data_IF_472726005667
#
_entry.id   IF_472726005667
#
_cell.length_a   1.000
_cell.length_b   1.000
_cell.length_c   1.000
_cell.angle_alpha   90.00
_cell.angle_beta   90.00
_cell.angle_gamma   90.00
#
_symmetry.space_group_name_H-M   'P 1'
#
loop_
_entity.id
_entity.type
_entity.pdbx_description
1 polymer ?
#
# COMPACT_ATOMS: atom_id res chain seq x y z
N UNK A 1 -0.85 -15.59 17.17
CA UNK A 1 1.20 -15.94 17.52
C UNK A 1 1.81 -16.39 16.65
N UNK A 2 1.27 -17.53 15.67
CA UNK A 2 2.54 -18.66 14.79
C UNK A 2 2.56 -17.46 13.29
N UNK A 3 1.42 -17.18 12.70
CA UNK A 3 1.11 -16.88 11.12
C UNK A 3 1.88 -15.57 11.45
N UNK A 4 1.71 -14.59 12.51
CA UNK A 4 2.52 -13.18 12.16
C UNK A 4 4.41 -13.24 11.88
N UNK A 5 4.73 -14.26 11.93
CA UNK A 5 6.27 -14.89 11.93
C UNK A 5 6.59 -15.49 10.33
N UNK A 6 5.43 -15.88 9.50
CA UNK A 6 5.85 -16.66 8.77
C UNK A 6 5.98 -16.13 7.40
N UNK A 7 5.81 -14.26 6.95
CA UNK A 7 6.16 -14.35 5.78
C UNK A 7 7.26 -13.23 5.71
N UNK A 8 7.51 -12.78 7.31
CA UNK A 8 8.65 -12.42 7.26
C UNK A 8 10.05 -12.98 7.44
N UNK A 9 9.89 -14.59 7.86
CA UNK A 9 10.77 -15.11 7.92
C UNK A 9 10.66 -16.10 6.92
N UNK A 10 9.52 -16.27 6.16
CA UNK A 10 9.96 -16.84 4.95
C UNK A 10 10.77 -15.83 3.62
N UNK A 11 10.78 -14.74 3.85
CA UNK A 11 10.85 -13.20 3.01
C UNK A 11 12.45 -13.42 3.40
N UNK A 12 12.98 -13.77 4.86
CA UNK A 12 14.06 -13.66 5.22
C UNK A 12 14.92 -15.14 4.57
N UNK A 13 14.49 -16.16 4.90
CA UNK A 13 15.04 -17.42 4.10
C UNK A 13 15.18 -17.48 2.39
N UNK A 14 14.04 -16.55 2.06
CA UNK A 14 14.59 -16.57 0.20
C UNK A 14 15.30 -15.82 0.16
N UNK A 15 15.87 -15.07 1.09
CA UNK A 15 17.08 -13.53 0.84
C UNK A 15 17.97 -14.44 1.06
N UNK A 16 18.24 -15.46 2.23
CA UNK A 16 19.06 -16.00 2.38
C UNK A 16 19.70 -16.91 1.26
N UNK A 17 18.78 -17.50 0.82
CA UNK A 17 18.49 -18.20 -0.28
C UNK A 17 19.29 -18.11 -1.69
N UNK A 18 18.85 -17.02 -1.84
CA UNK A 18 19.56 -15.78 -2.92
C UNK A 18 20.88 -15.57 -2.44
N UNK A 19 21.32 -14.73 -1.53
CA UNK A 19 22.24 -14.96 -1.44
C UNK A 19 23.88 -15.84 -1.33
N UNK A 20 22.55 -16.99 -0.66
CA UNK A 20 24.13 -18.17 -0.85
C UNK A 20 24.65 -18.56 -2.74
N UNK A 21 23.01 -18.44 -3.15
CA UNK A 21 23.33 -18.87 -4.85
C UNK A 21 23.57 -18.30 -5.44
N UNK A 22 23.54 -16.98 -5.22
CA UNK A 22 24.65 -15.92 -6.22
C UNK A 22 25.88 -15.73 -5.97
N UNK A 23 26.37 -16.08 -4.39
CA UNK A 23 27.59 -16.26 -4.08
C UNK A 23 28.23 -16.99 -4.16
N UNK A 24 27.72 -18.37 -4.49
CA UNK A 24 28.67 -19.67 -5.00
C UNK A 24 28.83 -19.87 -6.63
N UNK A 25 28.62 -18.88 -7.33
CA UNK A 25 28.69 -19.40 -9.36
C UNK A 25 27.82 -20.29 -9.82
N UNK A 26 28.16 -20.29 -11.07
CA UNK A 26 27.44 -20.60 -11.77
C UNK A 26 27.66 -22.11 -12.35
N UNK A 27 26.38 -22.76 -11.97
CA UNK A 27 26.42 -25.20 -12.41
C UNK A 27 25.29 -25.18 -12.36
N UNK A 28 24.63 -26.19 -13.35
CA UNK A 28 23.43 -26.52 -14.13
C UNK A 28 22.43 -27.04 -12.73
N UNK A 29 22.60 -27.31 -12.00
CA UNK A 29 21.79 -27.22 -10.56
C UNK A 29 21.61 -25.62 -9.79
N UNK A 30 22.47 -24.83 -10.60
CA UNK A 30 21.74 -23.66 -10.04
C UNK A 30 20.26 -23.09 -10.94
N UNK A 31 20.67 -23.15 -12.06
CA UNK A 31 19.38 -22.87 -12.91
C UNK A 31 17.92 -23.30 -12.42
N UNK A 32 17.70 -24.58 -12.02
CA UNK A 32 16.24 -25.38 -11.21
C UNK A 32 16.29 -24.09 -10.12
N UNK A 33 17.15 -24.16 -9.54
CA UNK A 33 17.27 -23.74 -7.99
C UNK A 33 16.87 -22.08 -7.97
N UNK A 34 16.92 -21.86 -9.01
CA UNK A 34 16.83 -19.96 -9.42
C UNK A 34 15.99 -19.95 -9.63
N UNK A 35 14.84 -21.03 -10.80
CA UNK A 35 13.34 -20.63 -11.11
C UNK A 35 12.34 -21.14 -9.73
N UNK A 36 13.30 -22.23 -8.99
CA UNK A 36 12.51 -22.45 -8.29
C UNK A 36 12.30 -21.25 -6.87
N UNK A 37 13.39 -20.36 -6.63
CA UNK A 37 13.54 -19.33 -5.66
C UNK A 37 12.28 -18.40 -6.31
N UNK A 38 12.93 -18.11 -7.19
CA UNK A 38 11.53 -16.92 -8.24
C UNK A 38 10.42 -17.09 -7.90
N UNK A 39 9.87 -18.31 -8.48
CA UNK A 39 8.83 -18.75 -8.06
C UNK A 39 7.97 -18.76 -6.42
N UNK A 40 9.47 -19.31 -5.62
CA UNK A 40 8.34 -19.43 -4.13
C UNK A 40 8.41 -17.85 -4.05
N UNK A 41 9.46 -16.91 -4.45
CA UNK A 41 9.39 -15.32 -4.51
C UNK A 41 8.07 -14.39 -4.79
N UNK A 42 7.47 -14.83 -6.03
CA UNK A 42 6.50 -14.92 -6.52
C UNK A 42 5.34 -15.13 -5.85
N UNK A 43 5.28 -16.62 -5.23
CA UNK A 43 3.95 -16.86 -4.68
C UNK A 43 3.73 -15.90 -3.04
N UNK A 44 5.25 -15.45 -2.42
CA UNK A 44 5.34 -15.12 -1.17
C UNK A 44 4.23 -13.64 -1.89
N UNK A 45 5.03 -12.81 -2.53
CA UNK A 45 4.54 -11.73 -2.76
C UNK A 45 3.20 -11.33 -3.39
N UNK A 46 2.82 -12.39 -4.07
CA UNK A 46 0.85 -11.89 -4.16
C UNK A 46 0.16 -12.60 -2.94
N UNK A 47 0.99 -13.46 -2.14
CA UNK A 47 -0.07 -13.24 -0.67
C UNK A 47 0.20 -12.23 0.02
N UNK A 48 1.23 -11.32 -0.14
CA UNK A 48 1.90 -10.04 0.42
C UNK A 48 0.50 -9.31 -0.11
N UNK A 49 0.69 -9.09 -1.03
CA UNK A 49 -0.57 -7.88 -2.04
C UNK A 49 -1.47 -8.38 -1.72
N UNK A 50 -1.97 -9.47 -1.62
CA UNK A 50 -3.63 -10.03 -1.31
C UNK A 50 -3.69 -9.31 -0.10
N UNK A 51 -3.10 -9.77 0.59
CA UNK A 51 -2.95 -9.29 2.50
C UNK A 51 -3.02 -7.53 2.13
N UNK A 52 -2.40 -6.86 1.86
CA UNK A 52 -2.34 -5.10 1.64
C UNK A 52 -3.91 -4.87 0.98
N UNK A 53 -4.12 -5.65 -0.19
CA UNK A 53 -5.34 -5.27 -0.67
C UNK A 53 -6.46 -5.55 0.16
N UNK A 54 -6.85 -6.46 1.12
CA UNK A 54 -7.66 -6.83 1.50
C UNK A 54 -8.31 -5.93 3.15
N UNK A 55 -6.98 -5.81 4.13
CA UNK A 55 -6.51 -4.68 5.07
C UNK A 55 -7.90 -3.88 4.92
N UNK A 56 -7.18 -3.03 4.06
CA UNK A 56 -7.68 -1.27 3.68
C UNK A 56 -9.15 -1.23 3.46
N UNK A 57 -10.04 -2.57 3.37
CA UNK A 57 -12.04 -2.48 3.25
C UNK A 57 -12.10 -2.79 4.63
N UNK A 58 -12.86 -2.14 4.87
CA UNK A 58 -13.69 -1.73 6.10
C UNK A 58 -15.47 -2.07 6.19
N UNK A 59 -15.68 -2.79 4.89
CA UNK A 59 -16.73 -3.27 4.93
C UNK A 59 -17.63 -4.51 5.75
N UNK A 60 -16.67 -4.96 6.44
CA UNK A 60 -16.63 -6.58 7.42
C UNK A 60 -16.18 -6.30 8.83
N UNK A 61 -15.94 -4.88 9.02
CA UNK A 61 -15.47 -4.57 10.42
C UNK A 61 -16.46 -3.93 11.52
N UNK A 62 -17.80 -4.20 11.22
CA UNK A 62 -19.09 -3.85 12.03
C UNK A 62 -19.47 -5.33 13.09
N UNK A 63 -18.64 -6.15 13.18
CA UNK A 63 -19.02 -7.31 14.36
C UNK A 63 -18.33 -8.51 14.53
N UNK A 64 -16.79 -8.02 14.36
CA UNK A 64 -15.75 -9.19 14.17
C UNK A 64 -15.09 -8.97 15.91
N UNK A 65 -15.06 -10.22 16.47
CA UNK A 65 -14.75 -10.45 18.06
C UNK A 65 -13.50 -9.62 17.95
N UNK A 66 -12.58 -9.05 18.71
CA UNK A 66 -11.57 -8.35 19.24
C UNK A 66 -9.66 -9.17 18.59
N UNK A 67 -10.22 -10.73 18.94
CA UNK A 67 -9.27 -11.27 18.35
C UNK A 67 -8.91 -11.18 16.75
N UNK A 68 -9.75 -11.44 15.77
CA UNK A 68 -9.53 -11.48 15.10
C UNK A 68 -8.89 -9.75 14.20
N UNK A 69 -9.60 -9.04 14.51
CA UNK A 69 -8.93 -8.00 13.94
C UNK A 69 -7.39 -7.71 14.47
N UNK A 70 -7.13 -8.31 15.41
CA UNK A 70 -5.28 -8.63 16.10
C UNK A 70 -4.94 -8.87 14.81
N UNK A 71 -5.43 -10.43 14.28
CA UNK A 71 -4.71 -11.23 13.92
C UNK A 71 -4.40 -10.59 12.13
N UNK A 72 -5.43 -9.40 11.66
CA UNK A 72 -5.51 -9.03 10.74
C UNK A 72 -3.93 -7.83 11.08
N UNK A 73 -3.93 -7.39 12.23
CA UNK A 73 -2.93 -5.88 11.73
C UNK A 73 -1.41 -6.96 11.96
N UNK A 74 -1.91 -8.19 12.61
CA UNK A 74 -0.42 -8.84 12.80
C UNK A 74 -0.15 -9.05 11.35
N UNK A 75 -0.84 -9.59 10.68
CA UNK A 75 -0.28 -10.34 8.99
C UNK A 75 0.15 -9.20 7.80
N UNK A 76 -0.54 -8.05 8.33
CA UNK A 76 -0.35 -6.57 7.86
C UNK A 76 1.14 -5.96 7.95
N UNK A 77 1.26 -6.26 9.37
CA UNK A 77 2.45 -6.05 9.82
C UNK A 77 3.77 -6.54 9.19
N UNK A 78 3.39 -8.12 8.91
CA UNK A 78 4.10 -9.18 8.59
C UNK A 78 4.22 -8.69 7.40
N UNK A 79 3.64 -8.35 6.52
CA UNK A 79 3.20 -8.27 5.17
C UNK A 79 4.37 -7.08 4.75
N UNK A 80 4.21 -5.95 5.65
CA UNK A 80 4.72 -4.66 5.74
C UNK A 80 6.64 -4.91 5.61
N UNK A 81 6.73 -5.79 6.55
CA UNK A 81 8.08 -5.98 6.56
C UNK A 81 8.72 -7.04 5.62
N UNK A 82 7.84 -7.71 4.78
CA UNK A 82 8.78 -8.35 3.64
C UNK A 82 8.55 -7.27 2.20
N UNK A 83 7.80 -6.20 2.40
CA UNK A 83 8.27 -5.35 1.42
C UNK A 83 9.75 -4.54 1.99
N UNK A 84 9.53 -4.29 3.24
CA UNK A 84 10.66 -3.35 3.51
C UNK A 84 12.33 -4.45 3.13
N UNK A 85 12.42 -5.63 3.80
CA UNK A 85 13.27 -6.69 3.49
C UNK A 85 13.44 -6.57 1.88
N UNK A 86 12.85 -6.63 1.32
CA UNK A 86 12.85 -7.09 -0.02
C UNK A 86 13.41 -5.77 -0.92
N UNK A 87 12.80 -4.68 -0.23
CA UNK A 87 13.56 -3.19 -0.70
C UNK A 87 14.97 -3.14 -0.43
N UNK A 88 14.98 -3.50 0.85
CA UNK A 88 16.69 -3.49 1.22
C UNK A 88 17.53 -4.60 0.64
N UNK A 89 16.99 -5.66 0.49
CA UNK A 89 17.82 -6.78 -0.47
C UNK A 89 18.04 -5.83 -2.06
N UNK A 90 16.97 -5.61 -2.48
CA UNK A 90 17.38 -4.27 -3.99
C UNK A 90 18.35 -3.45 -3.75
N UNK A 91 18.21 -2.69 -2.84
CA UNK A 91 19.33 -1.61 -2.43
C UNK A 91 20.70 -2.40 -1.94
N UNK A 92 21.08 -3.53 -1.73
CA UNK A 92 21.96 -4.22 -1.09
C UNK A 92 22.66 -4.35 -2.88
N UNK A 93 21.54 -5.35 -3.92
CA UNK A 93 22.21 -5.43 -4.75
C UNK A 93 22.55 -4.30 -5.87
N UNK A 94 22.09 -3.41 -5.55
CA UNK A 94 22.17 -1.95 -6.56
C UNK A 94 23.85 -1.25 -5.82
N UNK A 95 23.95 -1.61 -4.39
CA UNK A 95 25.56 -1.21 -3.95
C UNK A 95 26.46 -2.24 -4.38
N UNK A 96 26.07 -3.85 -4.35
CA UNK A 96 26.78 -4.72 -4.85
C UNK A 96 27.41 -4.20 -6.69
N UNK A 97 26.36 -4.16 -7.05
CA UNK A 97 26.47 -3.59 -8.57
C UNK A 97 27.39 -2.49 -9.35
N UNK A 98 27.43 -1.20 -8.07
CA UNK A 98 28.29 -0.39 -8.35
C UNK A 98 29.07 -0.57 -7.92
N UNK A 99 29.86 -1.63 -6.55
CA UNK A 99 31.36 -1.62 -6.30
C UNK A 99 32.06 -2.82 -7.71
N UNK A 100 31.05 -3.43 -7.99
CA UNK A 100 31.95 -4.70 -9.39
C UNK A 100 32.36 -3.50 -10.38
N UNK A 101 31.32 -2.54 -10.56
CA UNK A 101 31.75 -1.52 -11.95
C UNK A 101 33.22 -1.03 -11.83
N UNK A 102 33.29 -0.69 -10.45
CA UNK A 102 34.78 0.57 -10.18
C UNK A 102 36.18 -0.30 -8.94
N UNK A 103 36.03 -1.73 -9.62
CA UNK A 103 37.25 -2.02 -9.02
C UNK A 103 37.01 -3.91 -8.83
N UNK A 104 37.58 -4.43 -10.02
CA UNK A 104 37.78 -5.72 -9.40
C UNK A 104 37.64 -7.00 -8.27
N UNK A 105 36.58 -7.72 -8.67
CA UNK A 105 36.15 -9.03 -7.35
C UNK A 105 35.07 -9.42 -7.46
N UNK A 106 35.15 -11.20 -8.15
CA UNK A 106 35.20 -12.02 -7.80
C UNK A 106 33.32 -12.06 -8.55
N UNK A 107 33.03 -12.17 -10.26
CA UNK A 107 31.90 -13.26 -10.63
C UNK A 107 30.26 -13.07 -9.95
N UNK A 108 30.01 -12.89 -9.14
CA UNK A 108 28.59 -12.88 -9.00
C UNK A 108 27.47 -12.33 -9.70
N UNK A 109 27.16 -13.18 -10.02
CA UNK A 109 25.66 -13.34 -11.10
C UNK A 109 25.03 -12.82 -10.56
N UNK A 110 24.09 -11.56 -11.17
CA UNK A 110 23.17 -11.29 -10.61
C UNK A 110 21.98 -11.62 -10.65
N UNK A 111 20.43 -11.78 -9.92
CA UNK A 111 19.46 -11.96 -10.00
C UNK A 111 18.59 -11.50 -11.32
N UNK A 112 18.13 -11.99 -12.31
CA UNK A 112 17.15 -11.52 -13.17
C UNK A 112 16.04 -10.53 -12.93
N UNK A 113 15.70 -11.22 -11.86
CA UNK A 113 13.99 -10.31 -11.57
C UNK A 113 14.51 -9.34 -10.62
N UNK A 114 15.90 -9.11 -10.30
CA UNK A 114 16.22 -7.56 -9.67
C UNK A 114 16.03 -6.21 -10.14
N UNK A 115 16.02 -5.38 -9.78
CA UNK A 115 14.85 -5.01 -8.29
C UNK A 115 13.75 -4.94 -8.78
N UNK A 116 13.16 -5.38 -7.82
CA UNK A 116 11.87 -5.83 -7.66
C UNK A 116 10.95 -4.28 -7.69
N UNK A 117 11.40 -3.63 -6.98
CA UNK A 117 10.72 -2.46 -6.40
C UNK A 117 9.58 -2.27 -6.15
N UNK A 118 9.69 -2.96 -4.41
CA UNK A 118 8.08 -3.63 -3.76
C UNK A 118 7.53 -2.01 -3.19
N UNK A 119 8.59 -1.34 -3.17
CA UNK A 119 8.00 0.03 -2.50
C UNK A 119 6.94 1.11 -3.19
N UNK A 120 7.77 0.56 -4.45
CA UNK A 120 6.82 1.41 -5.66
C UNK A 120 5.64 0.50 -6.29
N UNK A 121 5.95 -0.69 -6.62
CA UNK A 121 4.50 -1.54 -6.41
C UNK A 121 3.41 -1.24 -4.96
N UNK A 122 3.65 -1.15 -3.70
CA UNK A 122 3.18 -0.77 -2.85
C UNK A 122 2.42 0.28 -2.94
N UNK A 123 2.91 1.62 -3.41
CA UNK A 123 2.29 2.72 -3.69
C UNK A 123 1.45 2.63 -4.43
N UNK A 124 1.78 1.97 -5.82
CA UNK A 124 0.67 2.10 -6.78
C UNK A 124 -0.76 1.65 -6.52
N UNK A 125 -0.59 0.56 -5.71
CA UNK A 125 -1.49 -0.21 -4.81
C UNK A 125 -2.28 0.35 -3.95
N UNK A 126 -1.58 1.08 -2.84
CA UNK A 126 -2.71 2.16 -2.26
C UNK A 126 -3.34 3.11 -2.79
N UNK A 127 -2.60 4.23 -3.68
CA UNK A 127 -3.26 5.02 -4.61
C UNK A 127 -4.35 4.34 -5.35
N UNK A 128 -4.62 3.09 -6.14
CA UNK A 128 -5.59 2.15 -6.78
C UNK A 128 -6.72 1.93 -5.77
N UNK A 129 -6.43 1.67 -4.77
CA UNK A 129 -7.03 1.53 -3.67
C UNK A 129 -8.29 2.35 -3.02
N UNK A 130 -7.16 3.39 -2.85
CA UNK A 130 -7.24 4.97 -1.95
C UNK A 130 -8.73 5.65 -2.93
N UNK A 131 -8.50 5.46 -4.60
CA UNK A 131 -9.41 5.97 -5.46
C UNK A 131 -10.49 5.29 -5.37
N UNK A 132 -10.68 3.67 -5.38
CA UNK A 132 -11.67 2.76 -4.91
C UNK A 132 -12.55 3.01 -4.22
N UNK A 133 -12.00 3.43 -3.23
CA UNK A 133 -12.48 3.67 -1.73
C UNK A 133 -13.60 4.98 -2.13
N UNK A 134 -13.15 6.10 -2.17
CA UNK A 134 -13.64 7.41 -2.64
C UNK A 134 -14.39 7.34 -3.61
N UNK A 135 -14.49 6.32 -4.79
CA UNK A 135 -15.63 6.34 -5.62
C UNK A 135 -16.80 5.33 -5.06
N UNK A 136 -16.62 4.57 -4.47
CA UNK A 136 -17.57 3.64 -3.49
C UNK A 136 -18.08 4.23 -2.26
N UNK A 137 -17.91 5.74 -2.31
CA UNK A 137 -18.79 6.66 -1.00
C UNK A 137 -19.41 6.56 -1.00
N UNK A 138 -20.69 6.10 0.18
CA UNK A 138 -21.93 6.31 0.28
C UNK A 138 -22.96 7.26 0.41
N UNK A 139 -23.38 8.05 -1.20
CA UNK A 139 -23.94 8.50 -1.20
C UNK A 139 -25.37 8.80 -0.76
N UNK A 140 -26.09 8.13 0.04
CA UNK A 140 -26.95 8.12 1.21
C UNK A 140 -26.96 7.87 2.36
N UNK A 141 -25.87 7.42 3.24
CA UNK A 141 -26.03 7.24 4.89
C UNK A 141 -25.98 8.79 5.81
N UNK A 142 -27.01 8.97 6.29
CA UNK A 142 -26.69 10.03 7.62
C UNK A 142 -27.55 11.10 7.02
N UNK A 143 -26.65 12.06 7.35
CA UNK A 143 -26.77 14.01 7.07
C UNK A 143 -26.71 14.23 5.90
N UNK A 144 -26.04 13.60 4.82
CA UNK A 144 -26.13 13.76 3.02
C UNK A 144 -27.64 13.61 2.31
N UNK A 145 -28.25 12.61 3.19
CA UNK A 145 -29.09 12.24 2.34
C UNK A 145 -30.41 13.71 2.19
N UNK A 146 -30.33 14.32 3.16
CA UNK A 146 -30.83 15.95 3.85
C UNK A 146 -30.05 16.70 2.94
N UNK A 147 -29.01 16.54 2.13
CA UNK A 147 -28.68 17.78 1.12
C UNK A 147 -29.26 17.34 -0.20
N UNK A 148 -29.65 19.01 -0.81
CA UNK A 148 -30.87 19.07 -1.57
C UNK A 148 -29.97 18.40 -2.79
N UNK A 149 -29.10 18.69 -3.12
CA UNK A 149 -28.55 17.93 -4.87
C UNK A 149 -27.51 16.85 -4.65
N UNK A 150 -27.67 16.25 -5.46
CA UNK A 150 -27.12 14.94 -6.06
C UNK A 150 -25.26 15.52 -6.23
N UNK A 151 -24.75 16.20 -6.26
CA UNK A 151 -23.11 17.19 -6.40
C UNK A 151 -23.07 17.19 -4.59
N UNK A 152 -23.83 18.03 -4.06
CA UNK A 152 -23.17 18.20 -2.57
C UNK A 152 -23.51 16.92 -1.47
N UNK A 153 -24.64 15.62 -1.87
CA UNK A 153 -24.32 14.29 -1.49
C UNK A 153 -22.76 13.55 -1.61
N UNK A 154 -22.71 13.86 -2.74
CA UNK A 154 -21.55 12.90 -3.60
C UNK A 154 -20.37 13.74 -2.70
N UNK A 155 -20.35 14.87 -2.60
CA UNK A 155 -18.92 15.47 -1.93
C UNK A 155 -18.66 15.14 -0.27
N UNK A 156 -20.37 15.12 0.27
CA UNK A 156 -20.29 15.02 2.00
C UNK A 156 -19.79 13.72 1.85
N UNK A 157 -20.18 13.07 1.24
CA UNK A 157 -19.49 11.03 1.41
C UNK A 157 -18.33 10.64 1.44
N UNK A 158 -17.50 11.89 -0.14
CA UNK A 158 -16.73 11.63 -0.22
C UNK A 158 -15.60 12.23 0.95
N UNK A 159 -15.68 13.17 0.89
CA UNK A 159 -15.16 13.90 2.86
C UNK A 159 -15.61 13.24 3.68
N UNK A 160 -16.06 12.33 4.53
CA UNK A 160 -16.92 11.83 4.96
C UNK A 160 -16.20 10.54 5.30
N UNK A 161 -15.94 9.82 3.53
CA UNK A 161 -14.91 8.41 3.59
C UNK A 161 -13.34 9.24 4.09
N UNK A 162 -13.05 9.97 3.84
CA UNK A 162 -11.75 10.64 3.71
C UNK A 162 -11.53 10.65 4.95
N UNK A 163 -12.23 10.97 6.02
CA UNK A 163 -11.62 11.45 7.34
C UNK A 163 -12.40 10.22 8.17
N UNK A 164 -13.19 9.48 7.79
CA UNK A 164 -13.12 8.12 8.39
C UNK A 164 -11.57 7.10 8.27
N UNK A 165 -11.14 7.02 6.56
CA UNK A 165 -10.03 6.52 6.33
C UNK A 165 -8.92 7.04 7.06
N UNK A 166 -9.04 8.22 6.87
CA UNK A 166 -7.66 8.59 7.33
C UNK A 166 -7.17 8.68 9.20
N UNK A 167 -8.35 8.38 9.41
CA UNK A 167 -8.75 8.33 11.43
C UNK A 167 -8.36 6.71 11.69
N UNK A 168 -8.55 5.89 10.51
CA UNK A 168 -8.24 4.76 10.91
C UNK A 168 -6.75 4.03 10.39
N UNK A 169 -5.87 4.60 9.40
CA UNK A 169 -4.68 4.80 9.13
C UNK A 169 -4.09 5.20 10.00
N UNK A 170 -4.63 6.67 10.67
CA UNK A 170 -3.57 7.17 11.54
C UNK A 170 -3.63 6.61 12.75
N UNK A 171 -4.44 5.93 13.49
CA UNK A 171 -4.88 5.47 14.89
C UNK A 171 -4.01 3.90 14.63
N UNK A 172 -4.36 3.15 13.68
CA UNK A 172 -4.40 1.65 13.55
C UNK A 172 -3.77 1.21 12.21
N UNK A 173 -3.42 1.40 10.98
CA UNK A 173 -2.21 1.21 10.51
C UNK A 173 -1.09 1.96 10.28
N UNK A 174 -0.81 2.61 10.88
CA UNK A 174 0.46 3.59 11.20
C UNK A 174 1.26 2.53 11.75
N UNK A 175 1.01 2.01 13.06
CA UNK A 175 1.01 0.96 14.03
C UNK A 175 2.16 -0.27 13.13
N UNK A 176 1.47 -0.55 12.27
CA UNK A 176 1.92 -2.09 11.68
C UNK A 176 3.25 -1.36 10.57
N UNK A 177 3.80 -0.22 9.80
CA UNK A 177 4.48 0.01 9.39
C UNK A 177 5.59 1.51 10.38
N UNK A 178 7.15 0.90 9.91
CA UNK A 178 8.44 1.58 10.67
C UNK A 178 8.52 3.44 10.38
N UNK A 179 8.50 4.09 11.32
CA UNK A 179 8.00 5.16 10.95
C UNK A 179 8.72 6.33 9.77
N UNK A 180 9.85 5.70 9.29
CA UNK A 180 10.54 5.62 8.32
C UNK A 180 9.85 5.50 6.82
N UNK A 181 8.80 4.88 6.85
CA UNK A 181 7.95 4.98 5.78
C UNK A 181 7.25 6.16 5.12
N UNK A 182 7.08 6.74 6.47
CA UNK A 182 6.07 7.80 6.50
C UNK A 182 4.43 7.67 6.13
N UNK A 183 4.34 6.39 6.02
CA UNK A 183 2.72 5.86 5.95
C UNK A 183 1.61 6.74 6.33
N UNK A 184 1.47 7.68 7.33
CA UNK A 184 0.06 8.38 7.65
C UNK A 184 0.30 9.47 6.77
N UNK A 185 0.74 9.98 5.95
CA UNK A 185 1.89 10.85 5.29
C UNK A 185 1.42 10.41 3.60
N UNK A 186 1.99 9.66 3.77
CA UNK A 186 1.70 9.12 1.80
C UNK A 186 -0.12 8.72 1.61
N UNK A 187 -0.60 7.88 3.23
CA UNK A 187 -1.98 8.31 2.67
C UNK A 187 -2.62 9.43 2.53
N UNK A 188 -2.16 10.65 3.38
CA UNK A 188 -2.64 11.50 3.45
C UNK A 188 -2.40 12.64 2.10
N UNK A 189 -1.74 12.26 1.47
CA UNK A 189 -0.98 12.99 0.22
C UNK A 189 -2.19 12.22 -0.67
N UNK A 190 -2.32 10.92 -1.20
CA UNK A 190 -3.23 9.78 -2.12
C UNK A 190 -4.51 10.00 -1.18
N UNK A 191 -4.96 10.86 -0.36
CA UNK A 191 -6.56 11.06 -0.42
C UNK A 191 -6.74 12.55 -0.69
N UNK A 192 -5.84 13.53 -0.09
CA UNK A 192 -5.95 14.57 -0.73
C UNK A 192 -5.87 14.69 -2.24
N UNK A 193 -4.67 14.55 -2.89
CA UNK A 193 -5.12 13.99 -4.43
C UNK A 193 -6.00 13.67 -5.29
N UNK A 194 -6.76 12.31 -4.74
CA UNK A 194 -7.50 12.16 -5.17
C UNK A 194 -8.81 12.80 -4.39
N UNK A 195 -9.17 13.60 -3.83
CA UNK A 195 -10.48 14.40 -3.18
C UNK A 195 -10.39 15.22 -4.00
N UNK A 196 -8.94 16.11 -4.37
CA UNK A 196 -9.10 17.40 -5.25
C UNK A 196 -9.08 16.96 -6.63
N UNK A 197 -8.89 16.09 -7.45
CA UNK A 197 -9.49 15.31 -8.91
C UNK A 197 -10.81 15.42 -8.37
N UNK A 198 -11.36 14.61 -7.64
CA UNK A 198 -13.33 14.38 -7.74
C UNK A 198 -13.88 16.05 -7.41
N UNK A 199 -13.41 16.58 -6.39
CA UNK A 199 -13.75 18.54 -6.72
C UNK A 199 -13.41 18.91 -7.81
N UNK A 200 -12.68 18.49 -8.75
CA UNK A 200 -11.80 18.87 -10.16
C UNK A 200 -12.96 18.60 -11.23
N UNK A 201 -13.25 17.31 -11.28
CA UNK A 201 -14.22 16.80 -11.80
C UNK A 201 -16.07 16.82 -11.65
N UNK A 202 -16.42 17.62 -10.31
CA UNK A 202 -17.53 18.15 -9.93
C UNK A 202 -17.56 19.55 -10.29
N UNK A 203 -16.84 20.21 -10.14
CA UNK A 203 -16.34 21.69 -10.85
C UNK A 203 -16.56 21.84 -12.21
N UNK A 204 -15.91 20.93 -12.87
CA UNK A 204 -16.31 20.65 -14.22
C UNK A 204 -17.50 20.62 -14.54
N UNK A 205 -18.36 19.76 -13.95
CA UNK A 205 -19.73 19.90 -13.98
C UNK A 205 -21.15 21.27 -14.40
N UNK A 206 -22.00 21.51 -14.83
CA UNK A 206 -23.02 22.08 -14.63
C UNK A 206 -23.30 22.38 -13.39
N UNK A 207 -23.01 22.97 -12.65
CA UNK A 207 -23.35 23.44 -10.97
C UNK A 207 -23.82 24.02 -11.00
N UNK A 208 -25.09 24.27 -10.22
CA UNK A 208 -25.69 25.95 -9.64
C UNK A 208 -25.05 26.92 -8.95
N UNK A 209 -25.42 27.86 -8.42
CA UNK A 209 -24.89 28.60 -7.52
C UNK A 209 -24.77 28.11 -6.25
N UNK A 210 -25.94 27.02 -5.68
CA UNK A 210 -25.80 26.72 -4.42
C UNK A 210 -24.71 25.83 -4.25
N UNK A 211 -24.68 25.11 -5.28
CA UNK A 211 -23.59 23.75 -5.15
C UNK A 211 -21.93 24.62 -5.24
N UNK A 212 -22.00 25.93 -6.56
CA UNK A 212 -20.67 25.99 -6.43
C UNK A 212 -20.16 26.87 -5.17
N UNK A 213 -21.24 27.51 -3.96
CA UNK A 213 -21.30 28.17 -2.67
C UNK A 213 -20.21 26.95 -2.09
N UNK A 214 -21.30 25.88 -1.68
CA UNK A 214 -21.05 24.50 -0.90
C UNK A 214 -19.61 23.66 -1.33
N UNK A 215 -18.97 24.10 -2.88
CA UNK A 215 -17.88 23.74 -3.24
C UNK A 215 -16.66 24.68 -2.69
N UNK A 216 -17.04 25.89 -3.12
CA UNK A 216 -16.20 26.70 -2.20
C UNK A 216 -15.89 26.60 -0.43
N UNK A 217 -16.99 26.38 -0.19
CA UNK A 217 -17.23 26.06 1.81
C UNK A 217 -15.83 25.23 2.10
N UNK A 218 -16.45 23.73 0.95
CA UNK A 218 -15.81 22.63 1.48
C UNK A 218 -13.86 23.41 0.96
N UNK A 219 -13.63 23.63 0.44
CA UNK A 219 -12.50 24.06 -0.08
C UNK A 219 -11.95 25.51 1.15
N UNK A 220 -12.30 26.03 1.28
CA UNK A 220 -12.10 26.99 2.54
C UNK A 220 -12.19 26.52 3.77
N UNK A 221 -13.23 25.97 3.72
CA UNK A 221 -13.34 26.03 5.50
C UNK A 221 -13.55 24.28 6.35
N UNK A 222 -14.05 23.35 5.19
CA UNK A 222 -14.22 22.01 5.82
C UNK A 222 -12.67 20.96 5.73
N UNK A 223 -12.35 21.62 4.80
CA UNK A 223 -11.63 20.65 4.35
C UNK A 223 -9.93 21.02 4.78
N UNK A 224 -9.87 22.17 4.96
CA UNK A 224 -8.16 22.36 6.03
C UNK A 224 -8.15 22.24 6.91
N UNK A 225 -9.61 21.78 8.00
CA UNK A 225 -9.71 21.92 9.19
C UNK A 225 -10.01 20.44 10.07
#
# INVERSE_FOLDING_TARGET
>A
MLDQKLFAEASRLLISREDRLFSRGSGPQCLEEEHALHNDLDALLDRVWAIQSTFTSPSSTSSSSSSSFQEDLHLLQSAASVIQQQEAQDRCWKKQWKNEKHGGGRGARLPVWRPLECLQTHRKLLATMVESRLNRAPVDHGEASKLSSAAKRELCGVGRRLKEDLLVVARKVSRCYPEELGIPKLYANLYHQAFARRMTELARSRLGIDECIYLLLWVNDYYPK
#
